data_IF_751974987233
#
_entry.id   IF_751974987233
#
_cell.length_a   1.000
_cell.length_b   1.000
_cell.length_c   1.000
_cell.angle_alpha   90.00
_cell.angle_beta   90.00
_cell.angle_gamma   90.00
#
_symmetry.space_group_name_H-M   'P 1'
#
loop_
_entity.id
_entity.type
_entity.pdbx_description
1 polymer ?
#
# COMPACT_ATOMS: atom_id res chain seq x y z
N UNK A 1 22.06 -22.28 -26.68
CA UNK A 1 22.33 -21.38 -26.57
C UNK A 1 21.05 -20.13 -25.83
N UNK A 2 19.96 -20.35 -26.49
CA UNK A 2 18.55 -20.14 -26.22
C UNK A 2 18.07 -20.29 -25.12
N UNK A 3 18.11 -21.83 -24.55
CA UNK A 3 17.51 -22.11 -23.38
C UNK A 3 18.52 -21.93 -22.16
N UNK A 4 19.71 -21.39 -21.99
CA UNK A 4 20.56 -21.22 -21.18
C UNK A 4 19.87 -19.85 -20.40
N UNK A 5 19.61 -18.88 -21.44
CA UNK A 5 19.29 -17.80 -21.36
C UNK A 5 18.11 -17.77 -20.92
N UNK A 6 16.96 -18.52 -21.38
CA UNK A 6 15.55 -18.52 -20.82
C UNK A 6 15.65 -18.75 -19.09
N UNK A 7 16.55 -20.09 -19.05
CA UNK A 7 16.41 -20.56 -17.48
C UNK A 7 17.28 -19.24 -16.60
N UNK A 8 17.77 -18.34 -16.89
CA UNK A 8 18.07 -17.47 -16.09
C UNK A 8 17.53 -16.42 -16.59
N UNK A 9 16.67 -15.83 -17.24
CA UNK A 9 15.64 -15.20 -16.84
C UNK A 9 14.83 -15.35 -15.68
N UNK A 10 14.29 -16.68 -15.88
CA UNK A 10 13.05 -17.02 -15.16
C UNK A 10 14.26 -17.55 -13.50
N UNK A 11 15.01 -17.52 -13.59
CA UNK A 11 15.87 -17.54 -11.85
C UNK A 11 15.83 -15.90 -11.67
N UNK A 12 16.05 -14.91 -12.46
CA UNK A 12 16.33 -13.71 -11.79
C UNK A 12 14.75 -12.92 -11.74
N UNK A 13 13.89 -13.55 -12.23
CA UNK A 13 12.27 -13.02 -12.12
C UNK A 13 11.94 -13.65 -10.52
N UNK A 14 12.49 -14.84 -10.40
CA UNK A 14 12.20 -15.45 -8.90
C UNK A 14 13.37 -14.69 -7.97
N UNK A 15 13.57 -14.29 -8.22
CA UNK A 15 15.37 -13.93 -7.24
C UNK A 15 14.73 -12.61 -6.93
N UNK A 16 14.21 -11.99 -7.82
CA UNK A 16 13.57 -10.32 -7.52
C UNK A 16 12.25 -10.19 -6.70
N UNK A 17 11.07 -11.64 -7.42
CA UNK A 17 9.97 -11.64 -6.07
C UNK A 17 10.21 -12.22 -4.93
N UNK A 18 11.54 -13.09 -4.50
CA UNK A 18 11.97 -13.29 -3.31
C UNK A 18 12.00 -12.26 -2.41
N UNK A 19 13.01 -11.51 -3.49
CA UNK A 19 13.79 -10.22 -2.64
C UNK A 19 12.69 -9.06 -2.09
N UNK A 20 12.01 -8.91 -3.11
CA UNK A 20 10.72 -7.97 -2.84
C UNK A 20 9.69 -8.44 -1.81
N UNK A 21 9.35 -9.97 -1.71
CA UNK A 21 8.86 -10.45 -0.43
C UNK A 21 9.32 -10.58 0.62
N UNK A 22 10.54 -10.59 0.75
CA UNK A 22 11.42 -10.58 1.98
C UNK A 22 11.41 -8.93 2.56
N UNK A 23 11.96 -8.24 1.52
CA UNK A 23 11.88 -6.73 2.20
C UNK A 23 10.31 -6.17 2.61
N UNK A 24 9.22 -6.86 1.54
CA UNK A 24 7.93 -6.50 2.61
C UNK A 24 7.85 -6.98 4.01
N UNK A 25 8.31 -8.35 4.52
CA UNK A 25 8.08 -9.28 5.29
C UNK A 25 8.77 -8.35 6.61
N UNK A 26 9.87 -7.77 5.93
CA UNK A 26 10.86 -7.53 6.93
C UNK A 26 10.51 -5.74 7.19
N UNK A 27 9.85 -5.35 6.65
CA UNK A 27 9.62 -3.76 7.01
C UNK A 27 7.88 -3.21 7.28
N UNK A 28 7.45 -4.45 6.85
CA UNK A 28 5.74 -4.00 7.05
C UNK A 28 5.03 -4.82 8.39
N UNK A 29 4.98 -3.51 9.26
CA UNK A 29 4.59 -4.11 10.08
C UNK A 29 2.86 -3.59 10.09
N UNK A 30 2.02 -5.38 10.26
CA UNK A 30 0.57 -5.18 10.59
C UNK A 30 -0.01 -4.19 11.57
N UNK A 31 -0.85 -3.27 11.06
CA UNK A 31 -1.69 -2.14 11.65
C UNK A 31 -2.69 -2.72 12.65
N UNK A 32 -2.80 -2.38 13.82
CA UNK A 32 -3.80 -2.92 14.54
C UNK A 32 -5.23 -1.93 14.87
N UNK A 33 -5.54 -2.03 13.33
CA UNK A 33 -7.18 -1.20 13.17
C UNK A 33 -8.27 -1.72 14.09
N UNK A 34 -9.18 -1.40 14.63
CA UNK A 34 -10.49 -1.88 15.12
C UNK A 34 -11.45 -0.71 13.95
N UNK A 35 -12.43 -1.66 14.09
CA UNK A 35 -14.02 -0.91 13.26
C UNK A 35 -14.45 0.55 14.81
N UNK A 36 -14.84 1.18 14.45
CA UNK A 36 -14.97 2.62 15.15
C UNK A 36 -13.44 3.62 15.41
N UNK A 37 -12.19 2.87 15.13
CA UNK A 37 -11.23 3.68 15.07
C UNK A 37 -11.65 4.94 14.37
N UNK A 38 -11.34 6.36 14.86
CA UNK A 38 -10.34 7.29 13.85
C UNK A 38 -9.37 7.75 12.98
N UNK A 39 -9.63 7.89 11.92
CA UNK A 39 -8.01 7.55 10.55
C UNK A 39 -8.36 8.47 9.66
N UNK A 40 -6.53 8.90 9.51
CA UNK A 40 -6.35 9.86 8.39
C UNK A 40 -6.49 9.31 7.46
N UNK A 41 -6.75 10.03 6.23
CA UNK A 41 -6.58 9.27 4.93
C UNK A 41 -5.10 10.03 4.34
N UNK A 42 -4.15 9.87 3.69
CA UNK A 42 -3.13 10.36 2.77
C UNK A 42 -3.73 11.17 2.04
N UNK A 43 -3.37 12.33 1.43
CA UNK A 43 -3.69 12.86 0.44
C UNK A 43 -2.27 12.83 -1.03
N UNK A 44 -1.51 12.37 -0.26
CA UNK A 44 -0.26 12.50 -1.36
C UNK A 44 -0.27 11.59 -2.34
N UNK A 45 -1.10 10.94 -2.80
CA UNK A 45 -1.29 9.82 -4.05
C UNK A 45 -2.61 10.15 -4.65
N UNK A 46 -3.18 11.35 -4.30
CA UNK A 46 -4.53 11.07 -4.85
C UNK A 46 -4.44 12.21 -5.93
N UNK A 47 -4.17 11.46 -7.60
CA UNK A 47 -3.76 12.23 -8.29
C UNK A 47 -5.22 12.90 -8.97
N UNK A 48 -6.12 12.84 -8.54
CA UNK A 48 -7.57 13.33 -8.86
C UNK A 48 -7.27 15.13 -8.64
N UNK A 49 -6.53 15.06 -7.36
CA UNK A 49 -7.21 16.65 -6.95
C UNK A 49 -6.37 17.56 -8.15
N UNK A 50 -7.11 18.57 -8.92
CA UNK A 50 -6.71 19.39 -9.21
C UNK A 50 -6.07 20.70 -8.24
N UNK A 51 -5.12 21.28 -8.46
CA UNK A 51 -4.80 22.52 -7.75
C UNK A 51 -3.12 22.48 -7.83
N UNK A 52 -2.55 23.73 -6.53
CA UNK A 52 -1.33 23.64 -6.20
C UNK A 52 -0.81 22.31 -5.51
N UNK A 53 0.08 21.55 -5.54
CA UNK A 53 0.35 20.45 -4.63
C UNK A 53 1.25 20.68 -3.23
N UNK A 54 1.66 22.42 -3.53
CA UNK A 54 2.55 22.56 -1.60
C UNK A 54 1.83 22.99 -0.88
N UNK A 55 0.09 23.21 -1.10
CA UNK A 55 -0.71 24.04 -0.36
C UNK A 55 -1.60 23.03 0.40
N UNK A 56 -1.20 21.35 -0.15
CA UNK A 56 -2.47 20.45 -0.22
C UNK A 56 -2.38 19.66 1.57
N UNK A 57 -3.05 19.65 2.33
CA UNK A 57 -2.82 19.38 3.75
C UNK A 57 -2.57 17.60 3.19
N UNK A 58 -1.68 17.18 4.04
CA UNK A 58 -1.11 15.99 3.75
C UNK A 58 -2.09 14.63 4.05
N UNK A 59 -3.35 15.19 5.32
CA UNK A 59 -4.28 14.55 5.15
C UNK A 59 -5.31 14.76 5.30
N UNK A 60 -6.23 13.51 5.03
CA UNK A 60 -7.89 14.67 4.87
C UNK A 60 -8.56 13.64 6.11
N UNK A 61 -9.25 14.66 7.44
CA UNK A 61 -10.24 13.91 8.15
C UNK A 61 -9.80 13.15 9.13
N UNK A 62 -10.16 13.38 10.10
CA UNK A 62 -10.75 11.89 11.06
C UNK A 62 -11.71 10.96 10.40
N UNK A 63 -11.88 10.00 9.84
CA UNK A 63 -12.69 9.22 9.17
C UNK A 63 -12.94 7.80 9.88
N UNK A 64 -14.07 7.33 9.97
CA UNK A 64 -14.98 6.10 11.13
C UNK A 64 -14.28 5.05 10.19
N UNK A 65 -13.68 4.20 10.57
CA UNK A 65 -13.42 2.40 9.46
C UNK A 65 -15.16 1.86 10.31
N UNK A 66 -15.49 1.34 9.18
CA UNK A 66 -16.89 0.68 9.13
C UNK A 66 -16.47 -0.69 9.15
N UNK A 67 -15.28 -1.34 8.62
CA UNK A 67 -14.88 -2.31 8.27
C UNK A 67 -13.78 -2.80 8.07
N UNK A 68 -12.72 -4.17 8.35
CA UNK A 68 -11.60 -4.48 7.89
C UNK A 68 -12.20 -5.39 6.89
N UNK A 69 -11.00 -5.02 6.12
CA UNK A 69 -11.19 -6.15 4.76
C UNK A 69 -9.98 -6.93 4.31
N UNK A 70 -9.68 -8.11 5.29
CA UNK A 70 -8.23 -8.63 5.71
C UNK A 70 -7.69 -7.97 6.49
N UNK A 71 -6.29 -7.84 6.08
CA UNK A 71 -5.09 -8.34 7.29
C UNK A 71 -4.67 -6.73 6.95
N UNK A 72 -5.10 -6.00 5.62
CA UNK A 72 -4.33 -4.44 5.31
C UNK A 72 -5.12 -3.62 4.61
N UNK A 73 -6.57 -4.07 4.83
CA UNK A 73 -7.23 -3.10 3.94
C UNK A 73 -8.52 -2.78 4.83
N UNK A 74 -9.16 -1.33 4.89
CA UNK A 74 -9.96 -1.24 5.70
C UNK A 74 -11.14 -0.13 5.23
N UNK A 75 -12.75 -0.62 5.14
CA UNK A 75 -13.41 0.25 4.50
C UNK A 75 -13.95 2.17 5.36
N UNK A 76 -13.80 3.01 5.15
CA UNK A 76 -13.59 4.45 5.52
C UNK A 76 -14.85 4.83 5.30
N UNK A 77 -15.89 5.37 5.78
CA UNK A 77 -17.15 6.51 5.89
C UNK A 77 -16.31 7.70 6.15
N UNK A 78 -16.76 8.50 4.17
CA UNK A 78 -16.83 9.05 3.92
C UNK A 78 -18.28 10.54 4.11
N UNK A 79 -18.45 10.68 5.23
CA UNK A 79 -20.01 11.09 5.96
C UNK A 79 -19.08 12.56 5.76
#
# INVERSE_FOLDING_TARGET
MVEKARKHAVRCMENSYAYANDKWDKSHAAPDFKVGDLVLVSTINFNNITGCKTLKDLFAAPFVIKALNGENAVEVELS
#
